data_IF_932719576982
#
_entry.id   IF_932719576982
#
_cell.length_a   1.000
_cell.length_b   1.000
_cell.length_c   1.000
_cell.angle_alpha   90.00
_cell.angle_beta   90.00
_cell.angle_gamma   90.00
#
_symmetry.space_group_name_H-M   'P 1'
#
loop_
_entity.id
_entity.type
_entity.pdbx_description
1 polymer ?
#
# COMPACT_ATOMS: atom_id res chain seq x y z
N UNK A 1 11.87 0.60 53.25
CA UNK A 1 10.47 0.48 52.68
C UNK A 1 10.33 1.09 50.92
N UNK A 2 10.44 0.26 50.38
CA UNK A 2 10.44 0.36 48.45
C UNK A 2 9.00 1.02 48.09
N UNK A 3 9.09 2.04 47.38
CA UNK A 3 7.86 2.50 46.33
C UNK A 3 7.90 1.34 45.16
N UNK A 4 6.71 0.77 45.29
CA UNK A 4 5.51 0.02 43.88
C UNK A 4 5.92 0.75 42.56
N UNK A 5 6.60 0.19 41.47
CA UNK A 5 7.37 0.29 40.57
C UNK A 5 5.83 0.52 39.41
N UNK A 6 6.08 1.81 38.37
CA UNK A 6 5.27 1.89 37.42
C UNK A 6 4.87 0.64 36.41
N UNK A 7 3.63 0.95 36.37
CA UNK A 7 3.57 -0.22 35.05
C UNK A 7 2.14 0.72 34.71
N UNK A 8 1.64 0.94 33.78
CA UNK A 8 0.45 0.34 32.85
C UNK A 8 1.08 1.05 31.64
N UNK A 9 2.30 0.42 30.94
CA UNK A 9 2.28 0.41 29.28
C UNK A 9 0.69 -1.23 29.63
N UNK A 10 0.35 -0.97 28.27
CA UNK A 10 -0.26 -1.83 27.68
C UNK A 10 -2.23 -1.74 27.64
N UNK A 11 -3.05 -0.75 27.73
CA UNK A 11 -3.73 -0.13 26.76
C UNK A 11 -3.58 1.23 26.13
N UNK A 12 -3.09 1.11 25.18
CA UNK A 12 -4.24 0.94 23.87
C UNK A 12 -4.19 0.66 22.34
N UNK A 13 -2.66 -0.18 22.37
CA UNK A 13 -2.47 -1.05 20.90
C UNK A 13 -3.90 -1.67 20.35
N UNK A 14 -5.47 -1.45 20.44
CA UNK A 14 -6.69 -2.07 20.09
C UNK A 14 -7.73 -1.35 19.99
N UNK A 15 -7.12 -0.23 19.53
CA UNK A 15 -8.02 1.10 18.68
C UNK A 15 -8.53 0.48 17.79
N UNK A 16 -8.86 -0.86 17.52
CA UNK A 16 -10.09 -1.65 16.24
C UNK A 16 -9.47 -0.55 15.01
N UNK A 17 -8.67 -1.15 14.26
CA UNK A 17 -9.21 -1.15 12.81
C UNK A 17 -10.72 -1.46 12.64
N UNK A 18 -11.45 -0.31 12.91
CA UNK A 18 -12.81 -0.13 12.34
C UNK A 18 -12.74 -0.38 10.64
N UNK A 19 -13.65 -1.43 10.20
CA UNK A 19 -13.79 -2.08 8.92
C UNK A 19 -14.07 -0.49 8.34
N UNK A 20 -13.02 -0.03 7.63
CA UNK A 20 -13.48 1.45 6.65
C UNK A 20 -14.62 0.76 5.56
N UNK A 21 -15.66 0.93 6.01
CA UNK A 21 -17.16 1.42 5.06
C UNK A 21 -16.66 1.83 3.48
N UNK A 22 -15.36 1.98 3.34
CA UNK A 22 -14.97 2.53 2.04
C UNK A 22 -15.04 1.26 1.20
N UNK A 23 -15.26 1.07 -0.07
CA UNK A 23 -14.53 0.51 -1.08
C UNK A 23 -13.00 -0.70 -0.85
N UNK A 24 -13.32 -1.36 -1.34
CA UNK A 24 -11.68 -2.58 -0.87
C UNK A 24 -10.74 -1.79 -1.92
N UNK A 25 -9.83 -0.73 -1.44
CA UNK A 25 -8.98 -0.13 -2.55
C UNK A 25 -8.22 -0.84 -3.58
N UNK A 26 -7.89 -2.48 -2.85
CA UNK A 26 -7.04 -3.52 -3.77
C UNK A 26 -8.32 -3.81 -4.97
N UNK A 27 -9.53 -3.80 -4.88
CA UNK A 27 -10.42 -4.73 -5.26
C UNK A 27 -11.12 -3.76 -6.38
N UNK A 28 -10.93 -2.15 -6.05
CA UNK A 28 -11.17 -1.03 -6.57
C UNK A 28 -10.33 -0.91 -7.95
N UNK A 29 -8.83 -1.17 -7.23
CA UNK A 29 -7.84 -0.81 -8.15
C UNK A 29 -7.68 -2.10 -9.23
N UNK A 30 -8.07 -3.16 -8.97
CA UNK A 30 -8.11 -4.25 -10.12
C UNK A 30 -9.42 -4.00 -10.78
N UNK A 31 -10.17 -3.48 -10.37
CA UNK A 31 -11.40 -3.17 -11.38
C UNK A 31 -11.05 -2.26 -12.21
N UNK A 32 -10.50 -1.22 -12.06
CA UNK A 32 -10.09 0.21 -13.07
C UNK A 32 -9.32 -0.81 -13.50
N UNK A 33 -8.52 -1.44 -13.61
CA UNK A 33 -7.05 -2.15 -14.47
C UNK A 33 -7.94 -3.03 -15.43
N UNK A 34 -8.70 -3.69 -15.02
CA UNK A 34 -9.64 -4.45 -15.75
C UNK A 34 -10.40 -3.91 -17.01
N UNK A 35 -11.13 -2.37 -16.18
CA UNK A 35 -11.98 -1.87 -17.02
C UNK A 35 -11.17 -1.17 -18.28
N UNK A 36 -9.78 -0.42 -18.01
CA UNK A 36 -9.01 0.33 -18.55
C UNK A 36 -8.61 -0.58 -19.73
N UNK A 37 -8.56 -1.60 -19.58
CA UNK A 37 -8.69 -2.48 -20.74
C UNK A 37 -9.00 -3.07 -21.70
N UNK A 38 -10.44 -3.23 -21.47
CA UNK A 38 -11.00 -3.42 -22.41
C UNK A 38 -11.31 -1.97 -23.04
N UNK A 39 -11.63 -0.92 -22.43
CA UNK A 39 -11.93 0.61 -23.20
C UNK A 39 -10.69 0.56 -24.11
N UNK A 40 -9.60 0.45 -23.32
CA UNK A 40 -8.06 0.59 -24.37
C UNK A 40 -8.28 -0.11 -25.93
N UNK A 41 -8.77 -1.46 -25.91
CA UNK A 41 -8.89 -2.11 -26.96
C UNK A 41 -10.73 -1.56 -27.77
N UNK A 42 -11.68 -1.06 -26.92
CA UNK A 42 -12.32 -0.14 -27.96
C UNK A 42 -11.83 1.10 -28.62
N UNK A 43 -11.08 1.60 -27.83
CA UNK A 43 -10.38 3.09 -28.51
C UNK A 43 -9.72 2.81 -29.44
N UNK A 44 -8.29 1.52 -29.70
CA UNK A 44 -7.65 1.33 -30.56
C UNK A 44 -9.07 1.13 -32.16
N UNK A 45 -9.96 -0.03 -31.59
CA UNK A 45 -10.89 -0.13 -33.00
C UNK A 45 -11.94 0.70 -33.25
N UNK A 46 -11.65 2.06 -33.00
CA UNK A 46 -12.62 3.20 -33.45
C UNK A 46 -11.78 4.08 -33.37
N UNK A 47 -10.08 3.93 -33.76
CA UNK A 47 -8.76 4.59 -34.44
C UNK A 47 -8.96 5.60 -33.64
N UNK A 48 -8.83 6.06 -32.09
CA UNK A 48 -8.93 6.33 -31.16
C UNK A 48 -7.52 6.61 -30.59
N UNK A 49 -6.23 6.84 -30.91
CA UNK A 49 -5.02 6.05 -30.60
C UNK A 49 -4.34 7.43 -28.83
N UNK A 50 -4.63 8.46 -29.16
CA UNK A 50 -4.25 8.89 -27.81
C UNK A 50 -5.34 8.54 -27.14
N UNK A 51 -6.56 8.24 -26.78
CA UNK A 51 -7.50 7.65 -25.85
C UNK A 51 -7.03 6.58 -25.16
N UNK A 52 -6.27 5.59 -26.28
CA UNK A 52 -5.91 4.32 -26.08
C UNK A 52 -5.00 4.22 -24.95
N UNK A 53 -3.65 5.34 -25.30
CA UNK A 53 -2.80 5.46 -24.83
C UNK A 53 -2.75 6.13 -23.05
N UNK A 54 -3.83 6.83 -23.21
CA UNK A 54 -4.12 7.01 -21.85
C UNK A 54 -4.89 5.82 -20.86
N UNK A 55 -5.49 5.31 -21.32
CA UNK A 55 -5.95 4.39 -20.88
C UNK A 55 -5.08 2.81 -20.89
N UNK A 56 -4.30 2.53 -21.45
CA UNK A 56 -2.99 1.84 -20.84
C UNK A 56 -1.99 2.25 -19.83
N UNK A 57 -1.89 3.51 -19.84
CA UNK A 57 -1.49 3.51 -18.80
C UNK A 57 -2.46 4.09 -17.28
N UNK A 58 -3.60 4.64 -17.65
CA UNK A 58 -4.49 4.32 -16.14
C UNK A 58 -4.54 3.20 -15.99
N UNK A 59 -4.60 2.11 -16.74
CA UNK A 59 -4.11 0.42 -16.41
C UNK A 59 -2.85 -0.02 -15.50
N UNK A 60 -1.95 0.75 -16.34
CA UNK A 60 -0.70 0.28 -15.58
C UNK A 60 -0.36 0.97 -14.56
N UNK A 61 -0.90 1.53 -14.02
CA UNK A 61 -1.14 2.66 -12.28
C UNK A 61 -2.11 1.75 -11.82
N UNK A 62 -2.99 1.58 -12.10
CA UNK A 62 -4.30 0.56 -11.13
C UNK A 62 -3.93 -0.54 -11.13
N UNK A 63 -2.86 -1.04 -11.99
CA UNK A 63 -2.64 -2.45 -11.66
C UNK A 63 -1.18 -2.49 -10.75
N UNK A 64 -0.59 -1.41 -10.84
CA UNK A 64 0.78 -1.66 -9.78
C UNK A 64 -0.06 -0.93 -8.10
N UNK A 65 -1.27 -0.12 -8.29
CA UNK A 65 -1.98 -0.25 -7.29
C UNK A 65 -2.73 -1.20 -6.44
N UNK A 66 -2.75 -1.95 -7.17
CA UNK A 66 -3.47 -3.80 -6.67
C UNK A 66 -1.95 -4.45 -6.77
N UNK A 67 -0.59 -3.92 -6.56
CA UNK A 67 0.07 -4.88 -6.00
C UNK A 67 0.16 -4.99 -4.53
N UNK A 68 0.26 -6.20 -3.39
CA UNK A 68 0.47 -5.85 -2.41
C UNK A 68 2.17 -5.45 -1.87
N UNK A 69 1.70 -4.06 -1.04
CA UNK A 69 2.64 -3.68 -0.93
C UNK A 69 4.02 -4.52 0.23
N UNK A 70 4.61 -5.04 -0.70
CA UNK A 70 6.11 -5.84 -0.30
C UNK A 70 6.32 -4.87 0.83
N UNK A 71 6.17 -5.28 1.90
CA UNK A 71 6.66 -5.12 3.33
C UNK A 71 8.26 -5.00 3.08
N UNK A 72 8.68 -3.42 2.28
CA UNK A 72 10.14 -3.74 2.67
C UNK A 72 10.53 -3.59 4.00
N UNK A 73 11.31 -4.88 4.59
CA UNK A 73 11.52 -5.81 6.06
C UNK A 73 12.24 -4.81 6.07
N UNK A 74 12.69 -4.06 7.24
CA UNK A 74 13.47 -3.75 8.00
C UNK A 74 15.32 -3.74 7.83
N UNK A 75 15.32 -2.61 7.59
CA UNK A 75 16.73 -2.32 7.42
C UNK A 75 16.93 -1.23 8.38
N UNK A 76 16.57 -1.56 9.77
CA UNK A 76 17.12 -1.00 11.17
C UNK A 76 18.27 -2.40 11.24
N UNK A 77 19.63 -2.45 10.17
CA UNK A 77 20.57 -3.07 11.20
C UNK A 77 20.84 -2.14 12.20
N UNK A 78 20.92 -1.85 13.29
CA UNK A 78 21.75 -1.41 14.31
C UNK A 78 22.72 -1.48 14.62
N UNK A 79 23.05 -0.22 13.79
CA UNK A 79 24.88 -0.07 13.90
C UNK A 79 24.99 0.02 15.41
N UNK A 80 25.21 -1.10 15.78
CA UNK A 80 25.98 -0.97 17.33
C UNK A 80 27.29 0.61 17.29
N UNK A 81 27.44 1.32 17.94
CA UNK A 81 28.56 2.54 18.13
C UNK A 81 29.60 1.45 18.35
N UNK A 82 30.78 1.83 17.83
CA UNK A 82 31.77 1.03 18.15
C UNK A 82 31.95 1.21 19.93
N UNK A 83 32.52 0.32 20.75
CA UNK A 83 32.90 0.27 22.51
C UNK A 83 34.50 0.81 22.11
N UNK A 84 34.03 2.03 22.28
CA UNK A 84 35.64 2.45 23.14
C UNK A 84 36.27 1.91 23.95
N UNK A 85 37.44 1.32 23.80
CA UNK A 85 37.98 0.38 24.63
C UNK A 85 39.44 1.36 24.48
N UNK A 86 40.11 2.18 25.33
CA UNK A 86 40.56 2.08 26.54
C UNK A 86 42.08 1.93 26.27
#
# INVERSE_FOLDING_TARGET
>A
MPLPKRKNQDSDKTARQAPSEGPDQLETARYIAALTAELSMMARRADLPLLSYFLEMARTEAANAAQPLRRAGKATRERQPPSDQG
#
